data_IF_310727389958
#
_entry.id   IF_310727389958
#
_cell.length_a   1.000
_cell.length_b   1.000
_cell.length_c   1.000
_cell.angle_alpha   90.00
_cell.angle_beta   90.00
_cell.angle_gamma   90.00
#
_symmetry.space_group_name_H-M   'P 1'
#
loop_
_entity.id
_entity.type
_entity.pdbx_description
1 polymer ?
#
# COMPACT_ATOMS: atom_id res chain seq x y z
N UNK A 1 -24.84 -13.71 60.63
CA UNK A 1 -23.50 -12.88 59.48
C UNK A 1 -24.26 -13.37 58.44
N UNK A 2 -24.42 -12.47 57.12
CA UNK A 2 -24.66 -12.39 55.60
C UNK A 2 -23.36 -12.29 54.50
N UNK A 3 -23.39 -13.58 54.02
CA UNK A 3 -22.30 -13.78 52.73
C UNK A 3 -22.51 -13.02 52.01
N UNK A 4 -21.77 -12.07 51.38
CA UNK A 4 -21.96 -10.87 50.32
C UNK A 4 -21.79 -11.94 48.96
N UNK A 5 -22.91 -11.77 48.19
CA UNK A 5 -22.50 -12.55 46.85
C UNK A 5 -21.60 -11.41 45.91
N UNK A 6 -20.84 -12.19 45.56
CA UNK A 6 -20.01 -11.37 44.34
C UNK A 6 -20.82 -10.88 43.48
N UNK A 7 -21.11 -9.93 42.66
CA UNK A 7 -21.77 -10.18 41.14
C UNK A 7 -20.79 -10.36 39.94
N UNK A 8 -21.11 -11.75 39.42
CA UNK A 8 -21.01 -11.94 38.26
C UNK A 8 -21.05 -10.98 37.18
N UNK A 9 -19.29 -10.76 36.99
CA UNK A 9 -19.61 -9.84 35.82
C UNK A 9 -20.06 -10.68 34.28
N UNK A 10 -21.07 -10.78 33.85
CA UNK A 10 -21.59 -11.18 32.65
C UNK A 10 -20.32 -10.78 31.29
N UNK A 11 -19.54 -11.42 31.32
CA UNK A 11 -18.52 -11.05 30.17
C UNK A 11 -19.37 -11.23 29.09
N UNK A 12 -20.10 -9.83 28.31
CA UNK A 12 -21.04 -9.10 27.09
C UNK A 12 -20.31 -9.91 25.90
N UNK A 13 -20.65 -10.87 25.14
CA UNK A 13 -20.13 -11.45 24.45
C UNK A 13 -20.01 -10.23 22.67
N UNK A 14 -18.87 -9.73 23.07
CA UNK A 14 -18.75 -8.71 21.92
C UNK A 14 -18.94 -8.97 20.68
N UNK A 15 -19.88 -8.55 19.73
CA UNK A 15 -20.08 -9.07 18.29
C UNK A 15 -19.19 -9.06 17.70
N UNK A 16 -18.23 -9.47 17.13
CA UNK A 16 -17.14 -9.52 15.93
C UNK A 16 -17.32 -8.11 15.15
N UNK A 17 -16.98 -7.18 15.65
CA UNK A 17 -16.99 -5.66 14.83
C UNK A 17 -16.12 -6.06 13.67
N UNK A 18 -16.75 -5.92 12.57
CA UNK A 18 -15.10 -5.82 11.19
C UNK A 18 -14.05 -4.95 12.12
N UNK A 19 -13.07 -5.35 11.96
CA UNK A 19 -12.00 -4.97 12.36
C UNK A 19 -11.88 -3.64 11.16
N UNK A 20 -12.15 -2.67 10.92
CA UNK A 20 -11.18 -1.75 9.88
C UNK A 20 -9.85 -2.07 9.98
N UNK A 21 -9.13 -2.45 8.67
CA UNK A 21 -7.64 -2.32 8.37
C UNK A 21 -7.38 -1.24 7.90
N UNK A 22 -7.55 -0.42 8.35
CA UNK A 22 -6.72 0.85 7.67
C UNK A 22 -5.90 0.82 6.94
N UNK A 23 -4.69 0.39 7.24
CA UNK A 23 -3.61 -0.61 6.50
C UNK A 23 -3.85 -0.95 5.01
N UNK A 24 -5.29 -1.84 5.02
CA UNK A 24 -5.44 -2.59 3.73
C UNK A 24 -6.20 -1.86 2.58
N UNK A 25 -6.99 -0.74 3.16
CA UNK A 25 -7.61 -0.10 1.81
C UNK A 25 -6.44 1.33 2.06
N UNK A 26 -5.73 1.25 2.73
CA UNK A 26 -4.36 2.49 2.06
C UNK A 26 -3.60 1.79 1.15
N UNK A 27 -3.20 0.74 0.92
CA UNK A 27 -2.32 -0.14 0.12
C UNK A 27 -2.94 -0.80 -1.09
N UNK A 28 -4.41 -0.78 -1.05
CA UNK A 28 -5.35 -0.66 -2.19
C UNK A 28 -5.35 0.32 -2.61
N UNK A 29 -5.94 1.84 -1.89
CA UNK A 29 -5.61 2.83 -2.50
C UNK A 29 -4.91 3.15 -3.63
N UNK A 30 -3.31 3.25 -2.58
CA UNK A 30 -2.09 3.96 -3.14
C UNK A 30 -1.95 2.66 -4.95
N UNK A 31 -2.18 1.79 -4.95
CA UNK A 31 -2.36 0.64 -5.93
C UNK A 31 -3.21 1.04 -6.85
N UNK A 32 -4.38 1.10 -6.36
CA UNK A 32 -5.47 2.22 -7.78
C UNK A 32 -5.27 3.22 -8.12
N UNK A 33 -4.34 4.33 -7.42
CA UNK A 33 -4.06 5.20 -7.39
C UNK A 33 -2.60 5.47 -8.80
N UNK A 34 -1.87 4.86 -8.42
CA UNK A 34 -0.59 4.23 -9.03
C UNK A 34 -1.63 3.82 -10.80
N UNK A 35 -2.31 2.71 -10.56
CA UNK A 35 -2.91 2.49 -12.07
C UNK A 35 -4.07 3.45 -12.35
N UNK A 36 -4.37 4.36 -12.01
CA UNK A 36 -4.74 5.40 -12.85
C UNK A 36 -3.98 6.65 -13.11
N UNK A 37 -2.45 7.09 -12.62
CA UNK A 37 -2.00 7.65 -12.77
C UNK A 37 -1.44 7.33 -14.33
N UNK A 38 -0.84 6.03 -13.91
CA UNK A 38 -0.80 5.28 -15.23
C UNK A 38 -0.65 5.41 -16.81
N UNK A 39 -2.20 5.26 -16.53
CA UNK A 39 -2.96 5.20 -17.24
C UNK A 39 -3.30 6.61 -18.11
N UNK A 40 -3.86 7.92 -17.24
CA UNK A 40 -3.79 9.12 -17.36
C UNK A 40 -2.87 10.13 -17.53
N UNK A 41 -1.15 9.92 -17.22
CA UNK A 41 -0.68 11.09 -17.13
C UNK A 41 0.23 10.54 -18.48
N UNK A 42 0.43 11.60 -19.36
CA UNK A 42 1.25 11.19 -20.40
C UNK A 42 2.54 11.74 -19.81
N UNK A 43 3.43 10.58 -19.31
CA UNK A 43 4.79 10.73 -19.24
C UNK A 43 5.42 11.01 -20.70
N UNK A 44 6.38 11.87 -20.81
CA UNK A 44 6.90 12.13 -22.01
C UNK A 44 7.56 10.85 -22.62
N UNK A 45 7.73 10.36 -23.55
CA UNK A 45 8.05 9.27 -24.39
C UNK A 45 9.78 9.61 -24.00
N UNK A 46 10.39 8.60 -23.06
CA UNK A 46 11.59 8.44 -22.99
C UNK A 46 11.91 7.27 -23.24
N UNK A 47 12.96 6.90 -24.25
CA UNK A 47 13.23 5.59 -24.42
C UNK A 47 14.56 5.16 -23.61
N UNK A 48 13.42 4.60 -22.56
CA UNK A 48 14.33 4.04 -21.20
C UNK A 48 13.71 2.20 -21.36
N UNK A 49 14.70 1.45 -20.53
CA UNK A 49 14.11 0.30 -21.05
C UNK A 49 13.37 -0.14 -19.97
N UNK A 50 12.61 0.78 -19.00
CA UNK A 50 11.35 0.76 -18.44
C UNK A 50 10.75 2.07 -17.70
N UNK A 51 9.78 2.13 -19.22
CA UNK A 51 9.14 3.28 -19.15
C UNK A 51 7.87 3.45 -17.49
N UNK A 52 7.95 4.74 -17.00
CA UNK A 52 7.59 4.77 -15.89
C UNK A 52 6.06 4.35 -16.03
N UNK A 53 5.06 4.61 -17.24
CA UNK A 53 3.63 4.59 -17.16
C UNK A 53 3.50 2.82 -16.90
N UNK A 54 4.68 1.80 -17.42
CA UNK A 54 4.55 0.73 -17.06
C UNK A 54 5.02 0.17 -16.00
N UNK A 55 5.79 0.46 -15.17
CA UNK A 55 6.42 0.36 -13.50
C UNK A 55 5.25 0.93 -12.85
N UNK A 56 3.84 2.21 -12.93
CA UNK A 56 3.49 2.56 -12.40
C UNK A 56 1.79 1.40 -12.62
N UNK A 57 1.54 0.91 -13.62
CA UNK A 57 0.93 -0.28 -14.03
C UNK A 57 0.85 -1.08 -13.03
N UNK A 58 2.18 -2.14 -13.37
CA UNK A 58 2.92 -3.14 -12.66
C UNK A 58 2.41 -3.20 -11.31
N UNK A 59 3.47 -1.67 -10.83
CA UNK A 59 3.52 -2.02 -8.83
C UNK A 59 2.22 -1.39 -8.67
N UNK A 60 1.75 -0.89 -8.97
CA UNK A 60 -0.12 -0.06 -8.57
C UNK A 60 -0.59 -1.44 -8.42
N UNK A 61 -1.07 -1.95 -10.06
CA UNK A 61 -1.71 -3.88 -10.07
C UNK A 61 -1.11 -4.51 -8.76
N UNK A 62 -0.19 -4.62 -8.43
CA UNK A 62 0.11 -5.45 -7.26
C UNK A 62 0.14 -4.95 -5.79
N UNK A 63 0.05 -3.08 -5.71
CA UNK A 63 -0.03 -3.27 -4.17
C UNK A 63 -2.10 -3.53 -4.60
N UNK A 64 -2.99 -3.13 -5.40
CA UNK A 64 -4.10 -3.18 -4.88
C UNK A 64 -4.49 -4.09 -4.94
N UNK A 65 -3.91 -5.66 -5.64
CA UNK A 65 -4.21 -7.28 -5.74
C UNK A 65 -4.06 -7.40 -3.77
N UNK A 66 -2.83 -7.06 -3.25
CA UNK A 66 -2.69 -6.68 -2.05
C UNK A 66 -3.63 -6.52 -0.99
N UNK A 67 -4.01 -5.16 -1.02
CA UNK A 67 -4.57 -4.71 -0.26
C UNK A 67 -5.91 -5.04 -0.70
N UNK A 68 -6.60 -5.95 -1.65
CA UNK A 68 -7.82 -5.91 -1.91
C UNK A 68 -8.15 -7.82 -1.54
N UNK A 69 -6.80 -8.41 -1.20
CA UNK A 69 -6.73 -9.51 -0.96
C UNK A 69 -6.78 -9.73 0.34
N UNK A 70 -6.38 -8.40 0.87
CA UNK A 70 -6.09 -8.18 3.07
C UNK A 70 -7.53 -7.79 3.16
N UNK A 71 -8.59 -7.18 2.93
CA UNK A 71 -9.53 -6.69 2.69
C UNK A 71 -10.54 -8.00 2.79
N UNK A 72 -10.31 -9.15 1.84
CA UNK A 72 -11.33 -10.68 1.55
C UNK A 72 -10.77 -11.64 2.77
N UNK A 73 -9.52 -11.56 3.53
CA UNK A 73 -8.23 -12.73 4.12
C UNK A 73 -7.70 -12.20 4.77
N UNK A 74 -7.96 -11.32 6.02
CA UNK A 74 -6.90 -10.91 6.82
C UNK A 74 -5.99 -11.56 7.88
N UNK A 75 -6.09 -13.30 7.27
CA UNK A 75 -4.51 -14.15 7.69
C UNK A 75 -3.30 -14.16 7.22
N UNK A 76 -3.30 -13.24 5.93
CA UNK A 76 -1.53 -12.97 5.45
C UNK A 76 -1.38 -11.74 5.66
N UNK A 77 -1.24 -11.21 6.64
CA UNK A 77 -0.80 -9.67 7.21
C UNK A 77 0.35 -10.05 7.10
N UNK A 78 1.61 -10.76 7.51
CA UNK A 78 2.87 -10.42 7.56
C UNK A 78 3.55 -10.52 6.15
N UNK A 79 2.68 -11.75 5.39
CA UNK A 79 3.70 -11.75 3.91
C UNK A 79 3.54 -10.83 3.43
N UNK A 80 1.98 -9.65 3.46
CA UNK A 80 1.45 -8.58 2.55
C UNK A 80 2.33 -7.54 3.40
N UNK A 81 2.26 -7.68 4.04
CA UNK A 81 3.61 -6.34 4.86
C UNK A 81 4.85 -6.51 4.21
N UNK A 82 5.38 -7.20 4.15
CA UNK A 82 6.56 -7.26 3.44
C UNK A 82 6.74 -7.05 2.36
N UNK A 83 5.29 -8.08 1.16
CA UNK A 83 5.22 -7.40 -0.14
C UNK A 83 4.78 -5.99 -0.37
N UNK A 84 4.18 -5.35 0.44
CA UNK A 84 3.89 -3.78 0.44
C UNK A 84 5.02 -3.37 0.53
N UNK A 85 6.12 -3.50 1.53
CA UNK A 85 7.74 -3.01 1.84
C UNK A 85 8.36 -3.03 0.81
N UNK A 86 8.34 -4.37 0.10
CA UNK A 86 9.39 -4.56 -1.27
C UNK A 86 8.71 -3.69 -2.37
N UNK A 87 7.47 -3.56 -2.68
CA UNK A 87 7.02 -2.79 -3.49
C UNK A 87 7.24 -1.60 -3.55
N UNK A 88 6.82 -0.82 -2.54
CA UNK A 88 6.68 0.11 -2.15
C UNK A 88 8.84 0.86 -1.82
N UNK A 89 9.56 0.12 -1.64
CA UNK A 89 11.02 0.11 -1.84
C UNK A 89 11.32 -0.07 -3.17
N UNK A 90 11.04 -0.78 -3.86
CA UNK A 90 10.93 -0.71 -5.59
C UNK A 90 10.58 0.47 -5.97
N UNK A 91 9.56 1.16 -5.87
CA UNK A 91 9.03 2.68 -6.01
C UNK A 91 10.13 3.64 -6.05
N UNK A 92 10.78 3.78 -4.84
CA UNK A 92 11.61 4.71 -4.29
C UNK A 92 12.98 4.42 -4.92
N UNK A 93 13.23 3.57 -5.67
CA UNK A 93 14.35 2.97 -6.36
C UNK A 93 14.32 3.17 -8.02
N UNK A 94 12.57 2.90 -8.47
CA UNK A 94 12.78 2.62 -9.74
C UNK A 94 12.94 3.94 -10.94
N UNK A 95 12.80 5.12 -10.42
CA UNK A 95 13.30 6.21 -11.01
C UNK A 95 14.56 6.54 -11.27
N UNK A 96 15.58 6.18 -10.20
CA UNK A 96 17.30 5.80 -10.42
C UNK A 96 17.50 4.86 -11.46
N UNK A 97 16.91 3.68 -11.45
CA UNK A 97 17.68 2.44 -11.99
C UNK A 97 16.90 2.58 -13.40
N UNK A 98 15.71 2.64 -13.49
CA UNK A 98 14.90 3.13 -15.04
C UNK A 98 15.53 3.94 -15.78
N UNK A 99 15.97 5.34 -14.61
CA UNK A 99 16.82 6.29 -15.82
C UNK A 99 15.40 7.18 -16.28
N UNK A 100 14.10 7.37 -15.47
CA UNK A 100 13.30 8.21 -16.28
C UNK A 100 13.27 9.41 -16.02
N UNK A 101 15.24 10.06 -16.57
CA UNK A 101 15.46 11.39 -16.29
C UNK A 101 14.74 12.53 -15.72
N UNK A 102 15.00 13.73 -15.73
CA UNK A 102 14.74 14.78 -14.59
C UNK A 102 14.24 15.81 -16.03
N UNK A 103 13.22 15.83 -16.52
CA UNK A 103 12.63 16.54 -17.71
C UNK A 103 10.99 17.17 -16.59
N UNK A 104 10.61 18.28 -17.17
CA UNK A 104 9.32 18.88 -16.94
C UNK A 104 8.23 17.98 -16.97
N UNK A 105 8.30 16.95 -17.65
CA UNK A 105 7.10 15.65 -17.80
C UNK A 105 7.41 14.62 -16.87
N UNK A 106 9.36 14.36 -16.75
CA UNK A 106 9.34 12.95 -15.99
C UNK A 106 9.96 13.05 -14.40
N UNK A 107 10.03 14.59 -13.90
CA UNK A 107 10.05 15.25 -12.48
C UNK A 107 8.54 14.82 -12.24
N UNK A 108 7.46 14.45 -12.24
CA UNK A 108 6.70 14.55 -11.69
C UNK A 108 6.22 13.26 -11.35
N UNK A 109 6.53 12.12 -12.28
CA UNK A 109 6.68 10.78 -12.38
C UNK A 109 7.46 10.00 -10.94
N UNK A 110 8.75 10.62 -11.02
CA UNK A 110 9.76 10.63 -10.07
C UNK A 110 9.54 10.61 -8.74
N UNK A 111 8.36 11.62 -8.63
CA UNK A 111 8.13 12.34 -7.16
C UNK A 111 6.78 11.61 -6.45
N UNK A 112 5.73 10.83 -7.89
CA UNK A 112 4.94 10.49 -7.22
C UNK A 112 5.23 9.30 -6.74
N UNK A 113 6.41 8.52 -7.47
CA UNK A 113 6.64 7.36 -7.24
C UNK A 113 7.50 7.21 -5.80
N UNK A 114 8.49 8.47 -5.74
CA UNK A 114 9.04 8.41 -4.30
C UNK A 114 8.03 8.29 -3.17
N UNK A 115 7.39 9.43 -3.09
CA UNK A 115 6.63 9.66 -2.21
C UNK A 115 5.68 8.60 -2.23
N UNK A 116 4.73 7.77 -3.22
CA UNK A 116 3.90 6.53 -2.82
C UNK A 116 4.65 5.30 -2.03
N UNK A 117 6.22 5.14 -2.54
CA UNK A 117 7.03 4.37 -2.23
C UNK A 117 7.37 4.64 -0.90
N UNK A 118 7.93 5.61 -0.43
CA UNK A 118 7.98 5.96 0.95
C UNK A 118 7.09 5.78 1.90
N UNK A 119 5.93 6.39 1.41
CA UNK A 119 4.24 6.20 2.64
C UNK A 119 4.60 4.38 2.57
N UNK A 120 4.02 3.91 1.68
CA UNK A 120 4.54 2.22 1.42
C UNK A 120 5.20 1.53 2.57
N UNK A 121 6.47 1.80 2.24
CA UNK A 121 7.21 1.51 2.61
C UNK A 121 7.53 1.70 4.70
N UNK A 122 7.52 3.36 4.79
CA UNK A 122 7.51 3.69 6.04
C UNK A 122 6.38 2.84 6.79
N UNK A 123 5.14 2.64 6.08
CA UNK A 123 4.13 2.28 6.87
C UNK A 123 3.99 0.35 7.39
N UNK A 124 4.99 0.11 6.17
CA UNK A 124 5.06 -1.56 6.40
C UNK A 124 6.05 -1.86 7.64
N UNK A 125 7.14 -1.07 7.85
CA UNK A 125 8.69 -0.98 8.52
C UNK A 125 7.48 -0.94 9.95
N UNK A 126 6.77 0.05 10.18
CA UNK A 126 6.23 0.41 11.12
C UNK A 126 5.07 -0.52 11.59
N UNK A 127 4.98 -1.37 11.06
CA UNK A 127 3.65 -2.58 10.80
C UNK A 127 2.26 -1.90 11.10
N UNK A 128 2.14 -0.54 10.86
CA UNK A 128 0.89 0.18 10.12
C UNK A 128 0.11 -0.36 9.17
N UNK A 129 0.47 -1.22 8.47
CA UNK A 129 -0.15 -1.21 7.30
C UNK A 129 0.45 -3.64 7.57
#
# INVERSE_FOLDING_TARGET
MSAARTPSQRRGIQPPGRRYLPGAGLVLTAGVWLVVVAVNWTYGDIDSWLDARWNDLAAGSILAAIGAIRLVRPILTSSARWLSALVGGWLIIAPFVAGYGFGADSTPATANDVLIGAVITGLAVLGRI
#
